data_IF_064343393070
#
_entry.id   IF_064343393070
#
_cell.length_a   1.000
_cell.length_b   1.000
_cell.length_c   1.000
_cell.angle_alpha   90.00
_cell.angle_beta   90.00
_cell.angle_gamma   90.00
#
_symmetry.space_group_name_H-M   'P 1'
#
loop_
_entity.id
_entity.type
_entity.pdbx_description
1 polymer ?
#
# COMPACT_ATOMS: atom_id res chain seq x y z
N UNK A 1 -8.77 -26.99 -44.59
CA UNK A 1 -9.43 -25.95 -43.75
C UNK A 1 -10.27 -26.08 -42.45
N UNK A 2 -11.08 -27.40 -42.33
CA UNK A 2 -11.76 -27.90 -40.82
C UNK A 2 -10.49 -28.94 -40.42
N UNK A 3 -9.79 -29.16 -40.74
CA UNK A 3 -8.35 -29.67 -39.11
C UNK A 3 -7.81 -28.64 -38.92
N UNK A 4 -7.70 -27.72 -39.33
CA UNK A 4 -6.76 -26.51 -38.78
C UNK A 4 -7.81 -25.63 -38.20
N UNK A 5 -9.32 -25.57 -37.96
CA UNK A 5 -9.59 -24.99 -36.77
C UNK A 5 -9.85 -26.15 -35.65
N UNK A 6 -10.20 -27.63 -35.93
CA UNK A 6 -10.12 -27.68 -35.20
C UNK A 6 -9.38 -28.11 -34.13
N UNK A 7 -7.79 -28.05 -34.59
CA UNK A 7 -6.62 -28.41 -34.12
C UNK A 7 -6.47 -26.82 -33.22
N UNK A 8 -6.75 -25.52 -33.59
CA UNK A 8 -6.73 -24.20 -33.09
C UNK A 8 -7.79 -24.48 -31.94
N UNK A 9 -8.98 -24.97 -32.04
CA UNK A 9 -10.33 -25.18 -30.93
C UNK A 9 -9.53 -26.06 -29.47
N UNK A 10 -9.00 -26.97 -29.85
CA UNK A 10 -8.26 -28.06 -29.31
C UNK A 10 -7.08 -27.20 -28.58
N UNK A 11 -6.33 -26.46 -28.96
CA UNK A 11 -5.02 -25.29 -28.21
C UNK A 11 -5.71 -24.57 -27.77
N UNK A 12 -6.59 -23.63 -27.43
CA UNK A 12 -7.01 -22.57 -27.22
C UNK A 12 -7.99 -23.01 -25.69
N UNK A 13 -8.61 -24.38 -25.91
CA UNK A 13 -9.33 -25.25 -25.18
C UNK A 13 -8.06 -25.09 -23.27
N UNK A 14 -6.97 -26.20 -24.36
CA UNK A 14 -6.40 -26.36 -23.01
C UNK A 14 -5.27 -25.24 -22.73
N UNK A 15 -5.04 -24.08 -23.65
CA UNK A 15 -4.61 -22.79 -22.80
C UNK A 15 -5.34 -22.03 -22.11
N UNK A 16 -6.63 -22.18 -22.80
CA UNK A 16 -7.69 -21.87 -21.19
C UNK A 16 -8.10 -22.27 -19.52
N UNK A 17 -7.57 -23.77 -20.05
CA UNK A 17 -8.01 -25.06 -19.25
C UNK A 17 -6.42 -25.02 -18.25
N UNK A 18 -5.41 -24.41 -18.26
CA UNK A 18 -4.31 -24.18 -17.94
C UNK A 18 -4.25 -22.97 -17.38
N UNK A 19 -4.74 -22.11 -18.21
CA UNK A 19 -4.96 -20.41 -17.36
C UNK A 19 -6.06 -20.43 -16.40
N UNK A 20 -7.24 -21.07 -16.41
CA UNK A 20 -7.99 -21.40 -15.24
C UNK A 20 -7.42 -22.00 -14.37
N UNK A 21 -6.25 -23.11 -14.51
CA UNK A 21 -5.96 -23.61 -13.39
C UNK A 21 -5.01 -23.02 -12.62
N UNK A 22 -4.26 -22.70 -13.22
CA UNK A 22 -3.02 -21.60 -12.99
C UNK A 22 -3.50 -20.65 -12.01
N UNK A 23 -4.50 -19.98 -12.61
CA UNK A 23 -5.37 -18.87 -11.73
C UNK A 23 -6.67 -19.41 -10.07
N UNK A 24 -6.37 -20.57 -10.26
CA UNK A 24 -7.20 -21.12 -9.35
C UNK A 24 -6.60 -21.49 -8.19
N UNK A 25 -4.95 -21.54 -8.51
CA UNK A 25 -4.09 -22.47 -7.61
C UNK A 25 -3.18 -21.31 -7.22
N UNK A 26 -3.40 -20.07 -8.11
CA UNK A 26 -2.70 -19.30 -7.32
C UNK A 26 -3.71 -17.79 -6.92
N UNK A 27 -4.96 -18.50 -6.64
CA UNK A 27 -5.96 -17.79 -6.02
C UNK A 27 -5.49 -17.50 -4.60
N UNK A 28 -5.85 -15.75 -3.96
CA UNK A 28 -5.33 -15.66 -2.77
C UNK A 28 -6.44 -16.59 -1.84
N UNK A 29 -6.35 -16.91 -0.76
CA UNK A 29 -7.09 -17.80 0.36
C UNK A 29 -7.96 -16.97 0.40
N UNK A 30 -9.39 -17.54 0.77
CA UNK A 30 -10.61 -17.13 1.42
C UNK A 30 -10.16 -16.73 2.60
N UNK A 31 -10.55 -15.44 2.26
CA UNK A 31 -10.85 -14.03 3.85
C UNK A 31 -10.82 -15.30 4.79
N UNK A 32 -9.86 -15.10 5.47
CA UNK A 32 -10.28 -15.78 7.45
C UNK A 32 -10.47 -14.59 7.94
N UNK A 33 -11.95 -14.95 8.12
CA UNK A 33 -12.11 -14.05 9.37
C UNK A 33 -11.17 -14.57 10.87
N UNK A 34 -10.67 -13.60 11.07
CA UNK A 34 -10.18 -14.09 12.49
C UNK A 34 -11.46 -13.20 13.64
N UNK A 35 -12.11 -13.98 14.23
CA UNK A 35 -12.83 -13.93 15.42
C UNK A 35 -11.92 -13.17 16.23
N UNK A 36 -12.28 -11.85 15.96
CA UNK A 36 -11.68 -11.08 17.27
C UNK A 36 -11.82 -11.55 18.61
N UNK A 37 -11.11 -11.96 19.22
CA UNK A 37 -11.76 -12.60 21.22
C UNK A 37 -12.59 -11.91 20.88
N UNK A 38 -14.01 -12.22 21.42
CA UNK A 38 -14.92 -11.91 22.24
C UNK A 38 -14.25 -10.70 23.08
N UNK A 39 -14.42 -10.09 22.92
CA UNK A 39 -14.15 -8.62 24.06
C UNK A 39 -14.75 -8.91 25.19
N UNK A 40 -14.53 -8.72 26.55
CA UNK A 40 -15.44 -9.04 27.86
C UNK A 40 -16.55 -7.97 27.32
N UNK A 41 -17.87 -8.94 27.41
CA UNK A 41 -19.15 -7.96 27.65
C UNK A 41 -18.96 -6.45 28.64
N UNK A 42 -18.95 -5.35 27.52
CA UNK A 42 -18.64 -3.68 28.14
C UNK A 42 -17.01 -3.37 28.28
N UNK A 43 -16.63 -4.22 27.54
CA UNK A 43 -15.01 -3.42 26.44
C UNK A 43 -15.58 -3.08 24.77
N UNK A 44 -15.74 -1.74 24.70
CA UNK A 44 -15.36 -1.32 23.29
C UNK A 44 -14.30 -1.43 22.72
N UNK A 45 -14.32 -1.71 21.40
CA UNK A 45 -13.14 -1.91 20.79
C UNK A 45 -12.59 -0.72 20.65
N UNK A 46 -11.12 -0.27 21.34
CA UNK A 46 -10.46 1.39 21.55
C UNK A 46 -10.17 0.51 20.17
N UNK A 47 -9.80 -0.34 18.96
CA UNK A 47 -9.21 -0.47 17.54
C UNK A 47 -9.89 -0.29 16.84
N UNK A 48 -9.45 0.93 15.49
CA UNK A 48 -9.72 1.37 14.01
C UNK A 48 -9.25 0.25 13.52
N UNK A 49 -9.77 -0.63 12.64
CA UNK A 49 -9.20 -1.08 11.38
C UNK A 49 -9.04 0.12 10.30
N UNK A 50 -7.76 0.24 9.44
CA UNK A 50 -7.71 1.01 8.19
C UNK A 50 -6.56 0.69 7.52
N UNK A 51 -6.46 1.01 6.63
CA UNK A 51 -5.14 0.75 5.17
C UNK A 51 -4.48 1.54 5.11
N UNK A 52 -2.88 1.70 5.56
CA UNK A 52 -1.65 2.42 5.35
C UNK A 52 -1.37 2.89 4.63
N UNK A 53 -0.45 3.21 3.75
CA UNK A 53 0.32 3.05 2.57
C UNK A 53 -0.09 2.69 1.42
N UNK A 54 -1.08 3.66 0.61
CA UNK A 54 -1.94 3.19 -0.25
C UNK A 54 -1.82 4.18 -1.64
N UNK A 55 -1.54 3.89 -2.78
CA UNK A 55 -1.29 4.87 -3.90
C UNK A 55 -2.46 4.71 -4.61
N UNK A 56 -2.78 5.93 -5.11
CA UNK A 56 -3.74 6.22 -6.25
C UNK A 56 -3.25 6.02 -7.40
N UNK A 57 -4.50 6.96 -8.82
CA UNK A 57 -3.81 7.26 -10.00
C UNK A 57 -3.24 8.23 -10.12
N UNK A 58 -3.18 9.32 -9.05
CA UNK A 58 -2.19 10.59 -9.12
C UNK A 58 -0.93 10.39 -9.12
N UNK A 59 -0.47 8.88 -8.45
CA UNK A 59 1.06 8.77 -8.49
C UNK A 59 1.51 7.02 -9.71
N UNK A 60 1.10 5.97 -9.13
CA UNK A 60 1.80 4.89 -9.49
C UNK A 60 0.48 3.53 -9.30
N UNK A 61 -0.48 4.04 -8.44
CA UNK A 61 -1.78 2.94 -7.94
C UNK A 61 -2.62 3.29 -9.83
N UNK A 62 -3.78 2.23 -9.62
CA UNK A 62 -4.97 2.27 -10.43
C UNK A 62 -5.93 2.93 -10.59
N UNK A 63 -6.19 3.24 -9.47
CA UNK A 63 -7.45 3.40 -8.78
C UNK A 63 -7.95 4.97 -7.98
N UNK A 64 -9.26 5.77 -7.93
CA UNK A 64 -9.16 7.33 -7.60
C UNK A 64 -9.46 6.66 -5.89
N UNK A 65 -8.89 8.03 -5.42
CA UNK A 65 -9.65 8.07 -3.97
C UNK A 65 -10.86 7.30 -3.52
N UNK A 66 -11.68 7.91 -4.63
CA UNK A 66 -13.32 7.16 -4.31
C UNK A 66 -13.23 5.65 -4.48
N UNK A 67 -12.95 5.06 -5.69
CA UNK A 67 -12.83 3.81 -6.11
C UNK A 67 -12.11 3.32 -4.88
N UNK A 68 -10.88 2.90 -4.21
CA UNK A 68 -10.52 2.95 -2.94
C UNK A 68 -10.94 2.85 -1.95
N UNK A 69 -11.86 4.00 -1.61
CA UNK A 69 -12.65 4.57 -0.33
C UNK A 69 -13.86 3.32 -0.63
N UNK A 70 -14.40 2.98 -1.64
CA UNK A 70 -15.66 2.30 -1.30
C UNK A 70 -15.50 0.62 -1.64
N UNK A 71 -14.07 0.51 -1.81
CA UNK A 71 -13.54 -0.69 -1.91
C UNK A 71 -13.28 -1.49 -0.01
N UNK A 72 -12.16 0.22 0.67
CA UNK A 72 -12.70 -0.08 2.05
C UNK A 72 -13.36 -0.06 2.47
N UNK A 73 -14.48 0.31 2.42
CA UNK A 73 -15.92 0.71 3.03
C UNK A 73 -16.57 -0.97 2.57
N UNK A 74 -16.30 -1.91 1.59
CA UNK A 74 -17.03 -2.70 1.26
C UNK A 74 -16.84 -3.99 2.30
N UNK A 75 -14.79 -3.44 2.64
CA UNK A 75 -14.60 -4.50 3.40
C UNK A 75 -14.15 -4.37 4.78
N UNK A 76 -15.12 -3.86 5.87
CA UNK A 76 -15.09 -3.11 6.68
C UNK A 76 -13.99 -2.18 7.68
N UNK A 77 -12.99 -1.61 6.42
CA UNK A 77 -12.34 -0.52 6.99
C UNK A 77 -12.69 0.80 7.15
N UNK A 78 -12.57 1.51 7.90
CA UNK A 78 -12.93 2.62 9.37
C UNK A 78 -11.89 3.96 8.15
N UNK A 79 -10.37 3.68 7.89
CA UNK A 79 -9.71 4.67 7.30
C UNK A 79 -8.81 4.21 6.17
N UNK A 80 -8.60 5.09 5.14
CA UNK A 80 -7.35 4.78 4.65
C UNK A 80 -6.14 6.24 4.08
N UNK A 81 -4.57 5.82 4.65
CA UNK A 81 -4.05 6.95 4.63
C UNK A 81 -3.56 6.55 2.67
N UNK A 82 -3.84 7.76 2.05
CA UNK A 82 -3.39 7.44 1.14
C UNK A 82 -1.73 8.01 0.86
N UNK A 83 -0.71 7.99 -0.16
CA UNK A 83 0.64 7.68 0.39
C UNK A 83 1.07 7.99 -1.56
N UNK A 84 0.55 8.37 -2.26
CA UNK A 84 1.31 8.97 -3.50
C UNK A 84 2.59 9.19 -3.49
N UNK A 85 3.49 8.59 -4.44
CA UNK A 85 4.59 9.65 -4.78
C UNK A 85 4.73 11.27 -4.89
N UNK A 86 5.74 11.74 -4.31
CA UNK A 86 5.73 13.08 -4.02
C UNK A 86 6.74 13.85 -3.58
N UNK A 87 6.68 15.32 -3.41
CA UNK A 87 7.84 15.66 -2.84
C UNK A 87 7.83 16.73 -2.01
N UNK A 88 5.96 16.98 -1.53
CA UNK A 88 5.97 17.90 -0.64
C UNK A 88 5.28 19.41 -1.44
N UNK A 89 5.38 19.40 -2.58
CA UNK A 89 4.72 20.83 -3.05
C UNK A 89 3.58 20.65 -4.04
N UNK A 90 3.01 19.48 -4.02
CA UNK A 90 1.72 19.50 -4.02
C UNK A 90 0.58 19.48 -2.85
N UNK A 91 -0.25 20.09 -3.14
CA UNK A 91 -1.53 20.58 -2.04
C UNK A 91 -2.23 19.13 -1.68
N UNK A 92 -1.68 18.55 -0.46
CA UNK A 92 -2.79 17.63 0.02
C UNK A 92 -4.26 18.16 0.15
N UNK A 93 -4.77 17.43 0.01
CA UNK A 93 -6.49 17.38 0.16
C UNK A 93 -6.49 16.99 2.22
N UNK A 94 -7.72 18.37 2.11
CA UNK A 94 -7.94 18.39 3.52
C UNK A 94 -8.36 16.39 4.24
N UNK A 95 -8.57 15.79 5.27
CA UNK A 95 -9.28 14.57 5.24
C UNK A 95 -10.23 15.08 5.22
N UNK A 96 -11.36 13.92 4.83
CA UNK A 96 -12.73 13.97 4.31
C UNK A 96 -13.16 12.17 4.45
N UNK A 97 -14.23 12.15 4.39
CA UNK A 97 -14.85 10.88 4.89
C UNK A 97 -15.10 10.66 3.09
N UNK A 98 -15.02 9.49 2.32
CA UNK A 98 -15.69 8.83 1.43
C UNK A 98 -15.75 7.67 1.44
N UNK A 99 -17.45 7.40 1.24
CA UNK A 99 -18.03 6.41 1.37
C UNK A 99 -18.19 5.66 2.77
N UNK A 100 -18.61 6.83 3.92
CA UNK A 100 -18.22 5.93 5.34
C UNK A 100 -16.61 5.92 5.54
N UNK A 101 -15.66 5.86 5.01
CA UNK A 101 -14.13 6.08 5.44
C UNK A 101 -13.33 7.19 5.45
N UNK A 102 -12.42 7.17 6.49
CA UNK A 102 -11.90 9.26 7.03
C UNK A 102 -10.71 8.43 5.65
N UNK A 103 -10.84 8.99 4.29
CA UNK A 103 -9.75 9.73 3.91
C UNK A 103 -8.70 10.31 3.99
N UNK A 104 -7.43 10.21 4.31
CA UNK A 104 -6.36 10.94 4.70
C UNK A 104 -5.51 10.86 3.57
N UNK A 105 -5.05 12.25 3.17
CA UNK A 105 -4.10 12.35 2.06
C UNK A 105 -2.66 12.58 2.59
N UNK A 106 -1.71 12.27 2.30
CA UNK A 106 0.16 12.44 2.75
C UNK A 106 0.78 11.79 1.45
N UNK A 107 2.07 12.13 1.50
CA UNK A 107 2.84 11.79 0.44
C UNK A 107 4.17 11.05 0.74
N UNK A 108 4.44 9.91 -0.01
CA UNK A 108 5.60 9.21 0.08
C UNK A 108 6.70 9.78 -0.60
N UNK A 109 7.74 9.88 0.59
CA UNK A 109 9.00 10.73 -0.12
C UNK A 109 10.25 9.81 -0.81
N UNK A 110 10.52 9.59 -1.96
CA UNK A 110 11.46 9.43 -2.21
C UNK A 110 13.10 9.65 -1.87
N UNK A 111 13.95 9.19 -1.18
CA UNK A 111 14.99 9.33 -0.12
C UNK A 111 16.22 8.61 -0.89
N UNK A 112 17.84 9.19 -0.66
CA UNK A 112 18.86 8.26 -1.33
C UNK A 112 18.85 7.57 0.08
N UNK A 113 18.43 7.18 0.95
CA UNK A 113 17.94 6.06 2.08
C UNK A 113 17.32 5.36 2.85
N UNK A 114 16.14 5.17 1.63
CA UNK A 114 15.02 4.78 1.31
C UNK A 114 13.71 5.43 1.52
N UNK A 115 11.93 4.86 1.17
CA UNK A 115 11.03 6.08 0.85
C UNK A 115 10.47 6.29 2.62
N UNK A 116 9.89 7.63 2.57
CA UNK A 116 9.71 8.68 4.09
C UNK A 116 8.30 8.81 3.72
N UNK A 117 7.29 7.98 4.44
CA UNK A 117 5.82 8.79 3.68
C UNK A 117 5.78 10.07 5.15
N UNK A 118 5.28 11.18 5.07
CA UNK A 118 5.24 12.70 5.47
C UNK A 118 3.47 12.53 5.59
N UNK A 119 2.35 12.44 6.57
CA UNK A 119 1.56 12.36 7.39
C UNK A 119 1.58 14.20 7.59
N UNK A 120 0.36 14.82 7.31
CA UNK A 120 -0.23 16.12 8.03
C UNK A 120 0.95 16.85 7.62
N UNK A 121 1.82 16.75 6.22
CA UNK A 121 2.88 18.04 6.00
C UNK A 121 2.22 18.94 4.99
N UNK A 122 2.29 20.31 5.92
CA UNK A 122 1.84 21.52 4.94
C UNK A 122 2.58 21.20 3.36
N UNK A 123 1.90 21.91 2.59
CA UNK A 123 2.71 22.42 1.44
C UNK A 123 4.23 22.88 1.14
N UNK A 124 5.03 22.26 1.36
CA UNK A 124 6.63 22.05 1.15
C UNK A 124 6.84 23.71 0.39
N UNK A 125 7.44 24.58 1.14
CA UNK A 125 8.27 25.97 0.07
C UNK A 125 9.33 25.31 -0.45
N UNK A 126 10.05 24.27 -0.54
CA UNK A 126 10.69 23.73 -1.93
C UNK A 126 10.54 21.87 -1.99
N UNK A 127 10.98 21.38 -3.14
CA UNK A 127 10.81 20.04 -3.33
C UNK A 127 11.54 19.18 -2.01
N UNK A 128 10.79 18.48 -1.86
CA UNK A 128 11.85 17.42 -0.52
C UNK A 128 12.20 15.99 -1.39
N UNK A 129 13.51 15.48 -1.06
CA UNK A 129 14.34 13.89 -1.69
C UNK A 129 15.77 14.34 -1.72
N UNK A 130 16.19 13.28 -2.05
CA UNK A 130 17.64 13.22 -1.75
C UNK A 130 17.77 12.83 -0.49
N UNK A 131 19.07 13.35 0.33
CA UNK A 131 19.39 13.17 1.42
C UNK A 131 18.63 13.07 2.32
N UNK A 132 18.50 11.76 3.22
CA UNK A 132 17.40 10.98 3.89
C UNK A 132 17.27 11.76 4.79
N UNK A 133 18.65 12.70 6.13
CA UNK A 133 18.74 13.51 7.08
C UNK A 133 18.55 14.42 7.03
N UNK A 134 18.17 15.13 5.42
CA UNK A 134 17.74 16.62 5.47
C UNK A 134 16.47 16.05 5.57
N UNK A 135 15.86 15.32 4.26
CA UNK A 135 13.91 14.96 4.39
C UNK A 135 13.40 14.73 5.61
N UNK A 136 14.12 13.95 6.73
CA UNK A 136 13.43 13.72 8.22
C UNK A 136 13.92 14.86 8.97
N UNK A 137 14.70 15.62 8.97
CA UNK A 137 14.57 16.99 9.54
C UNK A 137 13.91 18.13 8.82
N UNK A 138 13.48 18.19 7.54
CA UNK A 138 12.56 18.95 7.13
C UNK A 138 10.98 18.72 7.58
N UNK A 139 10.53 17.31 7.30
CA UNK A 139 9.00 16.73 7.48
C UNK A 139 9.06 17.17 8.97
N UNK A 140 9.85 17.02 9.91
CA UNK A 140 9.83 17.03 11.41
C UNK A 140 9.67 18.64 11.48
N UNK A 141 10.65 19.44 11.15
CA UNK A 141 10.74 21.30 11.51
C UNK A 141 9.68 21.63 10.40
N UNK A 142 8.98 20.78 9.28
CA UNK A 142 7.58 21.20 9.01
C UNK A 142 6.48 20.96 9.55
N UNK A 143 6.10 20.08 10.93
CA UNK A 143 5.34 19.49 11.54
C UNK A 143 4.60 18.46 11.25
N UNK A 144 5.38 17.92 9.85
CA UNK A 144 4.63 16.34 9.19
C UNK A 144 5.13 15.45 10.72
N UNK A 145 4.53 14.15 10.58
CA UNK A 145 4.31 13.02 11.00
C UNK A 145 4.98 11.69 10.22
N UNK A 146 6.31 11.34 10.67
CA UNK A 146 7.03 10.80 9.91
C UNK A 146 7.39 9.10 9.94
N UNK A 147 6.98 8.14 8.85
CA UNK A 147 6.84 7.44 8.49
C UNK A 147 7.77 6.24 7.77
N UNK A 148 8.71 5.21 8.29
CA UNK A 148 9.78 4.71 7.30
C UNK A 148 8.87 3.96 6.78
N UNK A 149 8.61 4.01 5.49
CA UNK A 149 8.15 2.84 4.68
C UNK A 149 9.22 1.62 4.22
N UNK A 150 8.61 0.75 4.18
CA UNK A 150 9.04 -0.99 3.71
C UNK A 150 10.65 -0.93 4.25
N UNK A 151 11.11 -1.08 5.11
CA UNK A 151 12.18 -0.42 5.50
C UNK A 151 13.17 -1.76 5.36
N UNK A 152 12.56 -3.25 5.22
CA UNK A 152 13.18 -4.71 4.80
C UNK A 152 12.90 -4.94 3.19
N UNK A 153 13.02 -3.52 2.78
CA UNK A 153 12.75 -3.97 1.36
C UNK A 153 14.33 -4.59 0.23
N UNK A 154 14.20 -5.42 -0.37
CA UNK A 154 15.25 -5.88 -0.70
C UNK A 154 16.04 -5.46 -2.04
N UNK A 155 15.32 -4.23 -2.30
CA UNK A 155 15.97 -3.06 -3.24
C UNK A 155 17.17 -2.47 -2.64
N UNK A 156 17.89 -2.32 -2.46
CA UNK A 156 19.03 -1.41 -1.68
C UNK A 156 18.90 0.06 -1.41
N UNK A 157 18.32 0.14 -2.50
CA UNK A 157 17.77 1.96 -2.83
C UNK A 157 16.79 2.09 -2.13
N UNK A 158 15.85 1.40 -1.85
CA UNK A 158 14.15 1.43 -0.60
C UNK A 158 14.73 0.67 0.70
N UNK A 159 15.95 -0.02 0.76
CA UNK A 159 16.02 -0.07 2.18
C UNK A 159 16.48 0.83 3.36
N UNK A 160 15.86 1.11 4.51
CA UNK A 160 16.37 1.95 5.26
C UNK A 160 17.30 1.20 6.27
N UNK A 161 18.43 1.58 6.30
CA UNK A 161 19.85 1.65 7.13
C UNK A 161 20.21 2.59 7.83
N UNK A 162 19.19 3.88 7.81
CA UNK A 162 19.25 5.25 8.84
C UNK A 162 18.68 5.24 10.12
N UNK A 163 18.70 3.94 11.07
CA UNK A 163 17.92 3.72 11.84
C UNK A 163 18.31 4.61 13.30
N UNK A 164 19.48 5.96 13.09
CA UNK A 164 19.28 6.80 14.55
C UNK A 164 18.80 8.08 13.77
N UNK A 165 18.14 8.25 12.46
CA UNK A 165 17.59 9.43 12.51
C UNK A 165 15.97 9.05 13.71
N UNK A 166 15.61 10.17 13.20
CA UNK A 166 13.85 10.33 14.34
C UNK A 166 12.97 9.99 12.74
N UNK A 167 12.04 8.94 13.54
CA UNK A 167 10.88 8.98 13.03
C UNK A 167 9.84 8.70 13.62
N UNK A 168 8.57 8.80 13.74
CA UNK A 168 7.49 8.77 14.45
C UNK A 168 6.95 7.27 14.14
N UNK A 169 7.03 6.65 12.99
CA UNK A 169 6.26 5.17 12.96
C UNK A 169 7.28 4.21 11.86
N UNK A 170 6.94 3.15 11.98
CA UNK A 170 7.69 2.61 10.83
C UNK A 170 6.55 1.31 9.78
N UNK A 171 6.50 0.84 9.04
CA UNK A 171 6.23 -0.13 8.79
C UNK A 171 6.96 -1.36 9.02
N UNK A 172 6.35 -2.15 10.11
CA UNK A 172 6.43 -3.76 10.35
C UNK A 172 6.44 -4.62 9.00
N UNK A 173 5.33 -4.71 8.57
CA UNK A 173 4.96 -5.41 7.43
C UNK A 173 4.54 -4.11 6.28
N UNK A 174 4.62 -5.12 5.24
CA UNK A 174 4.42 -4.07 3.93
C UNK A 174 4.43 -5.29 2.79
N UNK A 175 2.66 -4.82 2.79
CA UNK A 175 2.07 -6.31 2.08
C UNK A 175 2.83 -6.36 0.39
N UNK A 176 2.93 -5.22 -0.54
CA UNK A 176 3.94 -5.12 -1.69
C UNK A 176 4.92 -5.55 -1.77
N UNK A 177 5.85 -4.91 -0.47
CA UNK A 177 7.20 -5.97 -0.47
C UNK A 177 6.97 -7.43 -0.19
N UNK A 178 6.10 -7.98 0.83
CA UNK A 178 6.13 -9.35 1.03
C UNK A 178 5.77 -10.02 -0.29
N UNK A 179 4.91 -9.88 -1.01
CA UNK A 179 4.12 -10.39 -1.96
C UNK A 179 4.95 -10.30 -3.34
N UNK A 180 5.99 -8.96 -3.68
CA UNK A 180 7.24 -8.86 -4.84
C UNK A 180 8.31 -10.07 -4.32
N UNK A 181 8.75 -9.53 -3.09
CA UNK A 181 9.80 -10.81 -2.62
C UNK A 181 9.66 -12.45 -2.88
N UNK A 182 8.96 -12.59 -2.75
CA UNK A 182 8.33 -14.05 -2.60
C UNK A 182 8.31 -14.67 -4.10
N UNK A 183 9.12 -15.91 -3.77
CA UNK A 183 9.16 -17.14 -5.18
C UNK A 183 7.62 -16.83 -5.45
N UNK A 184 7.08 -17.68 -6.38
CA UNK A 184 5.43 -18.35 -7.55
C UNK A 184 5.46 -19.70 -6.40
N UNK A 185 6.27 -20.73 -6.68
CA UNK A 185 6.67 -21.15 -5.46
C UNK A 185 5.80 -21.43 -4.08
N UNK A 186 6.13 -20.45 -3.28
CA UNK A 186 5.88 -19.85 -1.93
C UNK A 186 4.80 -19.25 -1.91
N UNK A 187 3.95 -17.97 -3.03
CA UNK A 187 2.86 -17.98 -3.07
C UNK A 187 1.63 -18.98 -3.66
N UNK A 188 2.23 -19.67 -3.67
CA UNK A 188 1.14 -21.26 -4.45
C UNK A 188 0.73 -22.48 -3.32
N UNK A 189 2.13 -22.47 -2.51
CA UNK A 189 2.53 -23.58 -1.36
C UNK A 189 1.12 -22.91 -0.37
#
# INVERSE_FOLDING_TARGET
MLLTRRRIRRTCLLVLAITLGLSFLTAPPNRIEIESLEYPTGFQSTSVSGAFHVHTNRSDGSMSVEEIAAIAADVGLSFVVFTDHGNGLEESDLPAYHSGVLCIDSTEISTDGGHYVAVDLPTTPYPLGGDVAGVVEDVERLGGFGVIAHPGSKKSTFRWDNWDLKFDGMEWFNVDSEWRNESLLRLVA
#
